data_IF_140319828424
#
_entry.id   IF_140319828424
#
_cell.length_a   1.000
_cell.length_b   1.000
_cell.length_c   1.000
_cell.angle_alpha   90.00
_cell.angle_beta   90.00
_cell.angle_gamma   90.00
#
_symmetry.space_group_name_H-M   'P 1'
#
loop_
_entity.id
_entity.type
_entity.pdbx_description
1 polymer ?
#
# COMPACT_ATOMS: atom_id res chain seq x y z
N UNK A 1 2.35 -19.13 -5.48
CA UNK A 1 2.93 -18.60 -4.64
C UNK A 1 3.96 -17.34 -4.58
N UNK A 2 3.64 -15.66 -4.99
CA UNK A 2 4.41 -14.89 -5.49
C UNK A 2 5.45 -14.31 -4.86
N UNK A 3 6.85 -14.55 -5.10
CA UNK A 3 7.88 -14.25 -4.67
C UNK A 3 8.00 -12.74 -4.24
N UNK A 4 7.84 -12.30 -3.23
CA UNK A 4 8.30 -11.18 -2.50
C UNK A 4 9.48 -10.74 -2.34
N UNK A 5 10.30 -9.78 -2.77
CA UNK A 5 11.78 -9.54 -2.26
C UNK A 5 12.41 -8.39 -2.04
N UNK A 6 13.11 -7.60 -1.50
CA UNK A 6 13.45 -6.52 -1.17
C UNK A 6 14.71 -6.35 -0.95
N UNK A 7 15.52 -5.20 -0.91
CA UNK A 7 16.61 -4.71 -1.18
C UNK A 7 16.79 -5.03 0.73
N UNK A 8 18.02 -5.51 0.56
CA UNK A 8 18.63 -5.95 2.29
C UNK A 8 19.10 -5.29 2.62
N UNK A 9 19.33 -4.05 2.48
CA UNK A 9 19.89 -2.61 3.02
C UNK A 9 18.88 -1.47 3.21
N UNK A 10 17.65 -1.15 2.11
CA UNK A 10 16.49 -0.18 2.75
C UNK A 10 15.80 -0.19 2.40
N UNK A 11 15.37 -2.10 2.34
CA UNK A 11 14.17 -2.76 2.56
C UNK A 11 13.39 -2.14 1.65
N UNK A 12 13.46 -1.64 0.81
CA UNK A 12 12.14 -1.28 -0.69
C UNK A 12 11.87 -2.17 -1.23
N UNK A 13 10.88 -2.77 -1.22
CA UNK A 13 10.45 -3.53 -2.39
C UNK A 13 10.88 -3.40 -3.92
N UNK A 14 10.73 -4.79 -4.37
CA UNK A 14 10.97 -4.91 -5.87
C UNK A 14 10.00 -3.49 -6.26
N UNK A 15 10.28 -2.85 -7.55
CA UNK A 15 9.46 -1.77 -8.04
C UNK A 15 9.93 -1.78 -9.63
N UNK A 16 8.58 -1.22 -10.74
CA UNK A 16 9.20 -0.84 -12.00
C UNK A 16 10.27 -0.56 -12.23
N UNK A 17 10.66 0.64 -11.27
CA UNK A 17 12.19 1.57 -11.75
C UNK A 17 13.67 0.45 -11.20
N UNK A 18 13.66 -0.07 -11.03
CA UNK A 18 15.20 -1.07 -10.63
C UNK A 18 15.25 -1.70 -12.13
N UNK A 19 16.69 -1.73 -11.77
CA UNK A 19 18.06 -2.25 -13.12
C UNK A 19 18.03 -3.09 -12.70
N UNK A 20 17.86 -4.27 -13.75
CA UNK A 20 18.53 -5.60 -13.93
C UNK A 20 19.55 -5.27 -14.38
N UNK A 21 20.93 -5.74 -13.95
CA UNK A 21 22.13 -6.21 -14.36
C UNK A 21 22.68 -7.59 -14.43
N UNK A 22 24.06 -7.90 -15.32
CA UNK A 22 24.67 -8.65 -15.37
C UNK A 22 23.77 -9.95 -15.67
N UNK A 23 22.80 -9.55 -16.80
CA UNK A 23 22.50 -10.91 -17.25
C UNK A 23 21.00 -11.27 -16.53
N UNK A 24 20.70 -10.21 -15.79
CA UNK A 24 19.55 -10.68 -15.05
C UNK A 24 19.90 -11.18 -13.65
N UNK A 25 20.90 -11.62 -13.02
CA UNK A 25 21.44 -12.49 -11.98
C UNK A 25 21.73 -11.25 -10.73
N UNK A 26 21.46 -10.34 -11.04
CA UNK A 26 21.50 -8.92 -10.09
C UNK A 26 20.57 -7.65 -10.32
N UNK A 27 20.31 -7.37 -9.63
CA UNK A 27 19.19 -5.86 -9.60
C UNK A 27 19.23 -4.75 -8.72
N UNK A 28 20.07 -3.44 -8.75
CA UNK A 28 20.07 -2.13 -8.69
C UNK A 28 18.71 -1.54 -7.95
N UNK A 29 18.83 -1.28 -6.58
CA UNK A 29 17.57 -0.94 -6.29
C UNK A 29 18.13 0.72 -6.61
N UNK A 30 16.53 1.12 -6.66
CA UNK A 30 16.41 2.27 -7.67
C UNK A 30 16.37 3.57 -6.47
N UNK A 31 15.99 2.95 -5.06
CA UNK A 31 16.05 4.38 -3.84
C UNK A 31 17.93 4.20 -3.32
N UNK A 32 18.47 3.20 -2.87
CA UNK A 32 19.60 3.43 -2.03
C UNK A 32 20.48 2.95 -3.17
N UNK A 33 20.65 2.69 -4.74
CA UNK A 33 21.78 2.16 -5.17
C UNK A 33 22.05 0.69 -5.24
N UNK A 34 22.25 0.03 -4.02
CA UNK A 34 22.81 -1.23 -4.00
C UNK A 34 22.90 -1.90 -4.54
N UNK A 35 23.14 -3.02 -5.21
CA UNK A 35 23.46 -3.92 -6.57
C UNK A 35 22.86 -5.54 -5.21
N UNK A 36 21.72 -5.90 -5.35
CA UNK A 36 21.30 -7.03 -4.74
C UNK A 36 20.91 -8.18 -5.75
N UNK A 37 21.50 -9.34 -5.14
CA UNK A 37 21.17 -10.72 -6.29
C UNK A 37 19.63 -11.29 -6.24
N UNK A 38 19.30 -11.68 -7.43
CA UNK A 38 18.28 -12.05 -7.93
C UNK A 38 18.00 -13.68 -7.41
N UNK A 39 17.37 -13.74 -6.84
CA UNK A 39 16.71 -14.92 -6.13
C UNK A 39 16.44 -15.80 -7.32
N UNK A 40 17.14 -17.47 -7.28
CA UNK A 40 17.03 -17.86 -8.32
C UNK A 40 15.71 -18.61 -9.14
N UNK A 41 14.72 -18.49 -8.48
CA UNK A 41 13.01 -18.81 -8.93
C UNK A 41 12.72 -17.48 -9.16
N UNK A 42 13.48 -16.38 -9.05
CA UNK A 42 13.06 -15.37 -9.64
C UNK A 42 13.65 -14.76 -10.66
N UNK A 43 14.89 -15.19 -11.26
CA UNK A 43 15.52 -14.91 -12.46
C UNK A 43 14.93 -15.43 -13.78
N UNK A 44 15.16 -13.92 -14.37
CA UNK A 44 15.38 -14.18 -16.19
C UNK A 44 16.11 -13.63 -16.85
N UNK A 45 16.32 -14.06 -18.35
CA UNK A 45 17.14 -13.97 -18.99
C UNK A 45 16.72 -12.24 -19.61
N UNK A 46 18.08 -11.24 -19.21
CA UNK A 46 17.36 -9.96 -20.37
C UNK A 46 17.29 -10.21 -21.82
N UNK A 47 16.71 -9.35 -22.38
CA UNK A 47 16.75 -9.09 -23.80
C UNK A 47 18.06 -8.07 -24.43
N UNK A 48 17.79 -7.73 -25.67
CA UNK A 48 18.91 -7.00 -26.04
C UNK A 48 18.90 -5.62 -25.37
N UNK A 49 17.63 -5.48 -25.14
CA UNK A 49 17.40 -4.16 -24.47
C UNK A 49 17.63 -3.94 -23.15
N UNK A 50 18.40 -5.29 -22.73
CA UNK A 50 18.34 -5.23 -20.83
C UNK A 50 16.78 -5.35 -20.29
N UNK A 51 15.75 -5.46 -20.75
CA UNK A 51 14.81 -5.66 -20.59
C UNK A 51 14.24 -7.47 -19.86
N UNK A 52 13.48 -7.37 -18.80
CA UNK A 52 12.84 -9.44 -18.75
C UNK A 52 12.28 -9.51 -20.04
N UNK A 53 12.24 -10.45 -20.25
CA UNK A 53 11.29 -11.08 -21.03
C UNK A 53 10.21 -11.45 -20.54
N UNK A 54 9.83 -11.76 -19.27
CA UNK A 54 8.53 -11.77 -18.22
C UNK A 54 8.02 -10.93 -17.71
N UNK A 55 8.36 -9.76 -17.85
CA UNK A 55 7.65 -8.42 -17.71
C UNK A 55 6.21 -8.29 -17.43
N UNK A 56 5.70 -8.81 -18.59
CA UNK A 56 3.95 -8.74 -18.77
C UNK A 56 3.51 -9.88 -17.21
N UNK A 57 4.13 -10.88 -16.82
CA UNK A 57 4.02 -11.83 -15.87
C UNK A 57 4.00 -10.92 -14.55
N UNK A 58 4.73 -10.08 -14.32
CA UNK A 58 5.70 -9.79 -13.29
C UNK A 58 4.50 -8.10 -12.66
N UNK A 59 3.21 -8.11 -12.48
CA UNK A 59 2.35 -6.92 -11.89
C UNK A 59 3.73 -5.92 -11.21
N UNK A 60 4.68 -6.38 -9.97
CA UNK A 60 5.31 -5.44 -9.40
C UNK A 60 6.65 -4.92 -10.18
N UNK A 61 6.40 -5.15 -11.50
CA UNK A 61 7.66 -4.47 -12.41
C UNK A 61 6.59 -3.74 -13.58
N UNK A 62 5.64 -4.02 -13.51
CA UNK A 62 4.58 -2.96 -14.88
C UNK A 62 3.97 -1.95 -13.61
N UNK A 63 3.12 -2.22 -12.41
CA UNK A 63 2.15 -1.30 -11.87
C UNK A 63 2.54 -0.63 -10.93
N UNK A 64 1.72 0.33 -10.62
CA UNK A 64 1.99 1.53 -9.83
C UNK A 64 1.58 0.80 -8.97
N UNK A 65 0.99 0.00 -8.16
CA UNK A 65 0.40 -0.46 -6.87
C UNK A 65 0.39 -1.84 -6.85
N UNK A 66 0.58 -3.05 -5.89
CA UNK A 66 0.72 -4.37 -5.87
C UNK A 66 0.31 -5.12 -4.76
N UNK A 67 0.08 -5.77 -4.70
CA UNK A 67 -0.63 -6.43 -3.55
C UNK A 67 -0.22 -7.73 -3.00
N UNK A 68 0.95 -7.59 -2.01
CA UNK A 68 2.16 -8.85 -1.62
C UNK A 68 1.38 -9.43 -0.46
N UNK A 69 1.31 -10.92 -0.38
CA UNK A 69 0.99 -11.68 0.82
C UNK A 69 2.35 -11.57 1.51
N UNK A 70 2.30 -10.93 2.54
CA UNK A 70 3.18 -11.03 4.08
C UNK A 70 3.33 -12.39 4.20
N UNK A 71 4.77 -12.77 4.51
CA UNK A 71 5.23 -14.09 4.81
C UNK A 71 5.28 -13.80 6.66
N UNK A 72 5.19 -14.79 6.84
CA UNK A 72 4.73 -14.79 8.96
C UNK A 72 6.07 -14.43 9.31
N UNK A 73 7.71 -14.38 8.69
CA UNK A 73 8.56 -13.43 9.16
C UNK A 73 8.45 -12.09 9.37
N UNK A 74 7.51 -11.50 8.63
CA UNK A 74 7.55 -10.01 8.23
C UNK A 74 6.42 -9.79 9.37
N UNK A 75 5.56 -10.73 10.01
CA UNK A 75 4.49 -10.56 11.03
C UNK A 75 4.82 -10.40 12.02
N UNK A 76 5.46 -9.31 13.29
CA UNK A 76 5.48 -9.35 14.61
C UNK A 76 4.30 -9.99 15.53
N UNK A 77 3.13 -9.53 14.88
CA UNK A 77 2.46 -9.89 16.11
C UNK A 77 0.68 -10.10 14.80
N UNK A 78 0.06 -10.61 14.80
CA UNK A 78 -1.20 -10.78 13.93
C UNK A 78 -1.81 -9.87 13.15
N UNK A 79 -2.06 -9.78 11.73
CA UNK A 79 -2.76 -8.49 11.79
C UNK A 79 -3.98 -7.77 12.05
N UNK A 80 -3.54 -6.43 12.68
CA UNK A 80 -4.87 -5.80 13.67
C UNK A 80 -6.09 -5.69 12.68
N UNK A 81 -7.39 -5.71 13.07
CA UNK A 81 -8.59 -5.33 12.05
C UNK A 81 -8.28 -3.57 11.72
N UNK A 82 -8.81 -3.29 10.78
CA UNK A 82 -8.61 -2.16 9.75
C UNK A 82 -9.80 -1.18 10.65
N UNK A 83 -8.67 0.02 11.12
CA UNK A 83 -9.73 1.11 12.01
C UNK A 83 -9.38 2.36 11.18
N UNK A 84 -10.64 3.01 10.67
CA UNK A 84 -11.02 3.87 10.00
C UNK A 84 -11.46 5.10 11.07
N UNK A 85 -10.99 6.34 10.72
CA UNK A 85 -10.97 7.51 11.90
C UNK A 85 -10.77 8.71 10.54
N UNK A 86 -11.65 9.07 10.79
CA UNK A 86 -12.34 9.86 10.20
C UNK A 86 -12.12 11.30 10.41
N UNK A 87 -11.53 12.07 9.81
CA UNK A 87 -11.58 13.41 10.37
C UNK A 87 -11.71 14.98 9.29
N UNK A 88 -13.01 15.49 10.33
CA UNK A 88 -13.83 16.36 9.47
C UNK A 88 -13.93 17.55 10.20
N UNK A 89 -13.58 17.94 8.88
CA UNK A 89 -13.71 19.63 9.11
C UNK A 89 -15.41 20.34 9.55
N UNK A 90 -15.11 21.08 10.15
CA UNK A 90 -16.27 21.73 10.71
C UNK A 90 -16.51 23.14 10.70
N UNK A 91 -15.88 23.54 10.29
CA UNK A 91 -15.42 25.31 9.97
C UNK A 91 -16.27 25.68 9.40
N UNK A 92 -16.51 26.86 9.88
CA UNK A 92 -17.74 27.83 8.96
C UNK A 92 -17.67 27.73 7.13
N UNK A 93 -16.79 27.48 6.91
CA UNK A 93 -16.32 27.71 5.25
C UNK A 93 -16.36 26.06 4.97
N UNK A 94 -16.45 25.64 5.45
CA UNK A 94 -16.76 23.50 5.41
C UNK A 94 -18.65 23.44 5.56
N UNK A 95 -19.01 24.24 6.13
CA UNK A 95 -20.16 24.21 6.61
C UNK A 95 -20.82 24.86 5.24
N UNK A 96 -20.55 26.33 5.02
CA UNK A 96 -21.20 27.18 3.63
C UNK A 96 -21.28 26.47 2.52
N UNK A 97 -19.93 25.77 2.17
CA UNK A 97 -19.61 25.54 0.92
C UNK A 97 -20.66 24.01 0.62
N UNK A 98 -21.05 23.68 1.48
CA UNK A 98 -21.71 21.95 1.59
C UNK A 98 -20.71 20.81 2.05
N UNK A 99 -19.58 21.25 1.53
CA UNK A 99 -18.58 20.42 1.86
C UNK A 99 -18.95 19.35 2.99
N UNK A 100 -19.48 19.91 4.30
CA UNK A 100 -19.52 19.12 5.88
C UNK A 100 -20.82 18.28 5.24
N UNK A 101 -21.76 18.91 4.87
CA UNK A 101 -23.09 17.95 3.99
C UNK A 101 -22.74 16.97 3.41
N UNK A 102 -21.71 17.23 2.18
CA UNK A 102 -21.54 15.63 1.24
C UNK A 102 -20.56 15.17 2.11
N UNK A 103 -19.57 15.15 3.08
CA UNK A 103 -18.46 14.42 3.20
C UNK A 103 -19.67 13.21 4.32
N UNK A 104 -20.40 13.67 5.45
CA UNK A 104 -21.01 12.71 6.10
C UNK A 104 -22.17 12.02 5.52
N UNK A 105 -23.04 12.16 3.95
CA UNK A 105 -23.56 11.40 3.09
C UNK A 105 -22.89 10.56 2.75
N UNK A 106 -21.50 10.84 1.92
CA UNK A 106 -20.78 9.74 1.63
C UNK A 106 -20.16 9.04 2.93
N UNK A 107 -19.79 9.42 4.08
CA UNK A 107 -19.17 8.88 5.08
C UNK A 107 -20.50 7.94 5.14
N UNK A 108 -21.63 8.24 5.91
CA UNK A 108 -23.11 7.30 6.02
C UNK A 108 -23.13 6.05 4.90
N UNK A 109 -22.99 6.83 3.68
CA UNK A 109 -23.52 5.63 2.29
C UNK A 109 -22.03 4.79 2.38
N UNK A 110 -20.96 4.95 3.13
CA UNK A 110 -19.79 3.48 3.21
C UNK A 110 -19.74 2.99 4.05
N UNK A 111 -20.26 3.29 5.25
CA UNK A 111 -20.23 2.91 6.69
C UNK A 111 -20.54 0.92 6.70
N UNK A 112 -21.22 0.94 5.82
CA UNK A 112 -21.85 -0.32 5.74
C UNK A 112 -21.51 -1.32 5.13
N UNK A 113 -20.56 -1.00 3.76
CA UNK A 113 -19.65 -1.24 2.98
C UNK A 113 -18.58 -1.55 3.70
N UNK A 114 -17.89 -0.84 4.67
CA UNK A 114 -16.60 -1.02 5.71
C UNK A 114 -16.95 -2.82 6.47
N UNK A 115 -17.85 -2.61 6.87
CA UNK A 115 -17.94 -4.54 7.56
C UNK A 115 -18.05 -5.74 6.69
N UNK A 116 -17.49 -5.45 5.65
CA UNK A 116 -16.84 -6.43 4.84
C UNK A 116 -16.28 -7.72 5.09
N UNK A 117 -16.85 -8.91 4.11
CA UNK A 117 -16.62 -10.31 4.73
C UNK A 117 -14.91 -10.60 4.64
N UNK A 118 -14.20 -9.57 4.36
CA UNK A 118 -12.64 -9.85 4.60
C UNK A 118 -11.67 -9.34 5.88
N UNK A 119 -13.23 -8.56 6.51
CA UNK A 119 -12.43 -7.71 7.93
C UNK A 119 -12.98 -8.93 9.54
N UNK A 120 -13.64 -9.96 8.59
CA UNK A 120 -14.69 -10.85 10.18
C UNK A 120 -15.29 -9.84 10.91
N UNK A 121 -16.35 -8.66 10.39
CA UNK A 121 -17.07 -7.81 11.15
C UNK A 121 -15.93 -6.79 12.34
N UNK A 122 -15.04 -6.78 12.28
CA UNK A 122 -13.61 -6.33 13.16
C UNK A 122 -13.64 -4.94 12.99
N UNK A 123 -14.09 -4.75 11.78
CA UNK A 123 -13.36 -3.10 11.62
C UNK A 123 -14.05 -2.00 12.70
N UNK A 124 -13.40 -1.20 13.36
CA UNK A 124 -13.27 -0.12 14.30
C UNK A 124 -13.56 1.30 13.28
N UNK A 125 -14.05 2.10 14.05
CA UNK A 125 -14.67 3.42 13.16
C UNK A 125 -14.58 4.50 14.51
N UNK A 126 -13.54 5.56 14.01
CA UNK A 126 -13.46 6.26 15.23
C UNK A 126 -13.81 8.00 14.13
N UNK A 127 -14.24 8.65 14.96
CA UNK A 127 -14.47 10.01 14.67
C UNK A 127 -13.75 11.25 15.57
N UNK A 128 -13.24 12.71 14.35
CA UNK A 128 -13.10 13.20 15.29
C UNK A 128 -13.36 14.58 14.25
N UNK A 129 -14.03 15.97 14.59
CA UNK A 129 -13.93 17.45 13.71
C UNK A 129 -13.15 18.00 14.35
N UNK A 130 -12.67 19.23 13.47
CA UNK A 130 -11.95 20.56 13.75
C UNK A 130 -12.22 21.55 13.09
N UNK A 131 -12.57 22.71 13.57
CA UNK A 131 -12.68 23.92 13.71
C UNK A 131 -11.19 24.79 14.23
N UNK A 132 -11.61 25.76 14.76
CA UNK A 132 -10.77 26.29 16.19
C UNK A 132 -10.23 25.43 17.04
N UNK A 133 -10.56 24.43 17.20
CA UNK A 133 -10.38 23.26 18.10
C UNK A 133 -10.27 21.53 17.44
N UNK A 134 -10.02 20.72 18.43
CA UNK A 134 -10.46 19.33 17.93
C UNK A 134 -11.73 19.19 18.83
N UNK A 135 -12.43 18.15 18.26
CA UNK A 135 -13.47 17.50 19.30
C UNK A 135 -13.10 16.53 18.79
N UNK A 136 -12.87 15.56 19.48
CA UNK A 136 -13.32 14.19 20.28
C UNK A 136 -14.10 13.50 20.91
N UNK A 137 -14.38 12.66 19.65
CA UNK A 137 -16.06 11.69 20.15
C UNK A 137 -15.77 10.49 20.84
N UNK A 138 -16.49 9.97 22.15
CA UNK A 138 -16.70 8.58 22.57
C UNK A 138 -18.03 8.22 21.94
N UNK A 139 -17.56 7.20 21.10
CA UNK A 139 -18.68 6.45 20.11
C UNK A 139 -19.20 5.29 21.36
#
# INVERSE_FOLDING_TARGET
MRLTFRCRRCRTYINPFVQFVQGGQRWKCNVCGLINDVPPEYFCVLDANGRRRDLAGRPELCHGHVEFVAPAEYMVRPPQPPVYFFVIDVSYNAVASGMLQSAVNAIQATLSSLNGAHTGGRTQVGFLTFDSALHFYNL
#
